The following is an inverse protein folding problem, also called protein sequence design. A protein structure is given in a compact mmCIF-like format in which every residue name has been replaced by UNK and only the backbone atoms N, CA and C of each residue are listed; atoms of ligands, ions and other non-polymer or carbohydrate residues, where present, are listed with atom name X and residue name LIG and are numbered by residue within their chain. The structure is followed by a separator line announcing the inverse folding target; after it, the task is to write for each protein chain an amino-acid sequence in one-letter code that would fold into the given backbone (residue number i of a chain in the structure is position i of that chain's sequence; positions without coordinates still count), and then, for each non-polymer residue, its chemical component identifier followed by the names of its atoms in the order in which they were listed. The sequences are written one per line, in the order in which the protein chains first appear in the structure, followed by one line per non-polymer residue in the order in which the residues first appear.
data_IF_669704687224
#
_entry.id   IF_669704687224
#
_cell.length_a   1.000
_cell.length_b   1.000
_cell.length_c   1.000
_cell.angle_alpha   90.00
_cell.angle_beta   90.00
_cell.angle_gamma   90.00
#
_symmetry.space_group_name_H-M   'P 1'
#
loop_
_entity.id
_entity.type
_entity.pdbx_description
1 polymer ?
#
# COMPACT_ATOMS: atom_id res chain seq x y z
N UNK A 1 14.35 -4.44 -4.80
CA UNK A 1 15.08 -3.95 -6.59
C UNK A 1 14.33 -3.28 -7.22
N UNK A 2 14.29 -2.27 -7.94
CA UNK A 2 13.39 -1.75 -8.95
C UNK A 2 12.86 -2.93 -10.44
N UNK A 3 11.57 -2.98 -10.21
CA UNK A 3 11.04 -3.82 -11.13
C UNK A 3 9.66 -3.31 -11.73
N UNK A 4 8.94 -3.13 -12.89
CA UNK A 4 7.92 -2.71 -13.04
C UNK A 4 7.28 -3.90 -13.84
N UNK A 5 6.11 -4.24 -14.38
CA UNK A 5 5.65 -4.69 -15.64
C UNK A 5 3.93 -3.95 -15.54
N UNK A 6 3.90 -4.38 -16.82
CA UNK A 6 2.62 -3.88 -17.61
C UNK A 6 1.80 -5.28 -18.15
N UNK A 7 0.48 -5.39 -17.76
CA UNK A 7 -0.37 -6.36 -17.67
C UNK A 7 -1.37 -6.34 -19.20
N UNK A 8 -2.24 -7.04 -19.83
CA UNK A 8 -3.08 -6.34 -20.18
C UNK A 8 -3.46 -7.70 -21.01
N UNK A 9 -4.63 -7.63 -21.92
CA UNK A 9 -5.11 -8.80 -22.46
C UNK A 9 -4.63 -9.53 -23.87
N UNK A 10 -4.48 -10.37 -24.40
CA UNK A 10 -4.06 -10.65 -25.89
C UNK A 10 -4.27 -9.38 -26.87
N UNK A 11 -5.70 -9.49 -27.02
CA UNK A 11 -5.96 -7.99 -27.76
C UNK A 11 -5.80 -6.72 -27.72
N UNK A 12 -5.15 -6.26 -26.67
CA UNK A 12 -4.22 -4.81 -25.97
C UNK A 12 -3.00 -5.01 -26.60
N UNK A 13 -2.22 -6.46 -25.66
CA UNK A 13 -0.34 -6.47 -25.88
C UNK A 13 -0.31 -6.91 -27.38
N UNK A 14 -0.96 -7.69 -28.22
CA UNK A 14 -0.67 -8.18 -29.29
C UNK A 14 -0.85 -6.82 -30.48
N UNK A 15 -0.91 -5.70 -30.00
CA UNK A 15 -0.72 -4.73 -31.09
C UNK A 15 0.54 -3.99 -30.82
N UNK A 16 1.36 -4.04 -29.79
CA UNK A 16 2.38 -3.48 -29.25
C UNK A 16 3.78 -4.37 -29.97
N UNK A 17 4.43 -3.26 -31.07
CA UNK A 17 5.40 -3.95 -32.00
C UNK A 17 6.78 -3.57 -31.55
N UNK A 18 7.53 -4.14 -32.15
CA UNK A 18 9.18 -4.29 -31.65
C UNK A 18 9.63 -2.80 -32.27
N UNK A 19 10.16 -1.96 -31.13
CA UNK A 19 10.42 -0.51 -30.50
C UNK A 19 9.54 0.33 -30.21
N UNK A 20 8.17 -0.13 -30.08
CA UNK A 20 7.21 0.84 -29.46
C UNK A 20 7.54 1.03 -27.93
N UNK A 21 7.66 -0.10 -27.40
CA UNK A 21 7.75 -0.07 -25.68
C UNK A 21 9.02 -0.70 -25.35
N UNK A 22 9.79 -0.22 -24.62
CA UNK A 22 11.45 -0.58 -24.26
C UNK A 22 11.84 0.20 -23.14
N UNK A 23 12.78 -0.26 -22.56
CA UNK A 23 13.75 0.59 -21.51
C UNK A 23 15.08 -0.14 -21.51
N UNK A 24 15.84 0.64 -21.39
CA UNK A 24 17.66 -0.01 -21.17
C UNK A 24 17.83 -1.17 -20.07
N UNK A 25 17.16 -0.37 -19.18
CA UNK A 25 17.29 -1.73 -17.99
C UNK A 25 15.99 -2.44 -17.57
N UNK A 26 14.61 -2.61 -18.70
CA UNK A 26 13.82 -3.31 -18.84
C UNK A 26 14.02 -4.65 -18.70
N UNK A 27 13.04 -5.43 -17.97
CA UNK A 27 14.01 -7.15 -17.98
C UNK A 27 14.98 -7.08 -17.27
N UNK A 28 15.83 -6.81 -16.44
CA UNK A 28 16.94 -6.87 -15.83
C UNK A 28 16.82 -8.12 -14.66
N UNK A 29 17.88 -9.07 -15.12
CA UNK A 29 17.81 -10.11 -14.51
C UNK A 29 17.86 -10.66 -12.91
N UNK A 30 18.39 -9.71 -11.99
CA UNK A 30 18.83 -9.29 -11.22
C UNK A 30 17.27 -9.05 -10.56
N UNK A 31 16.33 -7.93 -11.05
CA UNK A 31 15.52 -7.39 -10.97
C UNK A 31 14.25 -8.83 -11.15
N UNK A 32 14.33 -9.67 -12.26
CA UNK A 32 13.22 -10.39 -12.43
C UNK A 32 13.50 -11.81 -11.35
N UNK A 33 14.56 -11.94 -11.35
CA UNK A 33 14.91 -13.17 -9.93
C UNK A 33 14.22 -12.17 -8.36
N UNK A 34 14.41 -11.05 -8.26
CA UNK A 34 13.89 -10.23 -7.06
C UNK A 34 12.14 -10.72 -6.95
N UNK A 35 11.86 -10.33 -7.78
CA UNK A 35 10.00 -10.18 -8.11
C UNK A 35 10.09 -11.69 -8.30
N UNK A 36 10.41 -12.82 -8.64
CA UNK A 36 10.23 -13.95 -8.40
C UNK A 36 9.71 -14.58 -7.01
N UNK A 37 11.06 -14.52 -6.44
CA UNK A 37 11.15 -14.54 -5.33
C UNK A 37 10.03 -13.71 -4.32
N UNK A 38 9.72 -12.31 -4.53
CA UNK A 38 8.80 -12.09 -3.44
C UNK A 38 7.42 -12.61 -4.01
N UNK A 39 6.84 -12.87 -4.98
CA UNK A 39 5.81 -13.74 -5.75
C UNK A 39 5.60 -14.91 -5.01
N UNK A 40 6.68 -15.37 -5.55
CA UNK A 40 6.72 -16.82 -4.21
C UNK A 40 6.45 -16.92 -2.97
N UNK A 41 6.61 -15.93 -1.95
CA UNK A 41 6.36 -15.23 -0.95
C UNK A 41 4.75 -14.90 -0.42
N UNK A 42 4.58 -14.34 -1.25
CA UNK A 42 3.21 -13.61 -1.32
C UNK A 42 2.52 -15.03 -1.56
N UNK A 43 2.68 -15.53 -2.37
CA UNK A 43 1.45 -16.66 -2.45
C UNK A 43 1.71 -17.80 -1.54
N UNK A 44 2.74 -18.57 -0.99
CA UNK A 44 3.31 -19.50 -0.29
C UNK A 44 2.62 -19.10 1.42
N UNK A 45 3.00 -18.13 1.77
CA UNK A 45 2.36 -17.72 3.47
C UNK A 45 0.92 -16.96 3.12
N UNK A 46 0.08 -16.86 1.72
CA UNK A 46 -0.81 -16.36 1.71
C UNK A 46 -1.22 -15.32 2.31
N UNK A 47 -0.27 -13.62 1.57
CA UNK A 47 -0.18 -12.58 2.11
C UNK A 47 -1.54 -11.89 2.15
N UNK A 48 -2.08 -12.21 0.85
CA UNK A 48 -3.37 -11.61 0.46
C UNK A 48 -4.61 -11.77 1.71
N UNK A 49 -4.51 -12.98 1.58
CA UNK A 49 -6.00 -13.58 2.96
C UNK A 49 -5.78 -12.74 4.40
N UNK A 50 -4.17 -12.86 5.24
CA UNK A 50 -3.43 -12.56 6.02
C UNK A 50 -3.49 -11.21 6.32
N UNK A 51 -3.46 -10.27 5.01
CA UNK A 51 -4.07 -8.88 5.10
C UNK A 51 -5.08 -8.27 5.20
N UNK A 52 -5.95 -8.99 4.67
CA UNK A 52 -7.50 -8.77 4.86
C UNK A 52 -7.89 -8.96 6.10
N UNK A 53 -7.52 -10.50 6.94
CA UNK A 53 -7.70 -10.53 8.18
C UNK A 53 -6.85 -9.52 9.23
N UNK A 54 -6.17 -8.98 9.19
CA UNK A 54 -5.13 -8.21 9.93
C UNK A 54 -6.09 -6.66 9.76
N UNK A 55 -6.12 -5.85 8.64
CA UNK A 55 -6.94 -4.74 8.27
C UNK A 55 -8.29 -5.19 8.56
N UNK A 56 -8.94 -6.44 8.77
CA UNK A 56 -10.11 -5.84 9.44
C UNK A 56 -10.39 -5.82 10.88
N UNK A 57 -9.33 -6.54 11.45
CA UNK A 57 -9.25 -6.47 13.24
C UNK A 57 -8.67 -4.67 13.05
N UNK A 58 -7.08 -4.42 12.67
CA UNK A 58 -7.08 -3.33 12.83
C UNK A 58 -8.18 -2.00 12.29
N UNK A 59 -9.04 -2.36 11.58
CA UNK A 59 -9.91 -1.06 11.87
C UNK A 59 -11.30 -1.43 12.50
N UNK A 60 -10.97 -2.55 13.03
CA UNK A 60 -12.24 -2.92 13.94
C UNK A 60 -11.94 -2.52 15.94
N UNK A 61 -10.58 -2.42 16.06
CA UNK A 61 -9.94 -1.83 16.85
C UNK A 61 -9.78 -0.26 17.00
N UNK A 62 -9.65 0.15 16.14
CA UNK A 62 -9.72 1.68 15.62
C UNK A 62 -10.82 2.34 16.10
N UNK A 63 -11.91 1.82 15.01
CA UNK A 63 -13.12 2.28 15.12
C UNK A 63 -13.83 2.50 16.42
N UNK A 64 -13.24 1.60 17.57
CA UNK A 64 -13.59 1.48 19.14
C UNK A 64 -13.20 2.73 19.30
N UNK A 65 -11.31 2.67 19.61
CA UNK A 65 -11.06 3.90 20.11
C UNK A 65 -11.87 5.17 19.47
N UNK A 66 -11.54 6.00 18.08
CA UNK A 66 -12.26 6.90 17.67
C UNK A 66 -13.30 7.51 17.84
N UNK A 67 -14.06 6.44 18.87
CA UNK A 67 -15.46 6.88 19.39
C UNK A 67 -15.24 8.05 20.71
N UNK A 68 -14.15 7.85 21.31
CA UNK A 68 -13.43 8.47 22.84
C UNK A 68 -12.51 10.22 21.88
N UNK A 69 -12.92 9.99 20.84
CA UNK A 69 -12.08 11.99 20.40
C UNK A 69 -13.00 12.43 19.06
N UNK A 70 -13.65 13.23 19.15
CA UNK A 70 -13.56 14.01 18.19
C UNK A 70 -13.26 14.59 16.78
N UNK A 71 -11.59 14.22 16.81
CA UNK A 71 -10.16 14.49 16.32
C UNK A 71 -10.33 14.13 15.24
N UNK A 72 -11.00 12.91 15.17
CA UNK A 72 -10.91 11.45 13.72
C UNK A 72 -12.48 11.39 13.13
N UNK A 73 -12.77 11.39 12.12
CA UNK A 73 -13.62 11.21 11.68
C UNK A 73 -14.09 9.94 10.98
N UNK A 74 -13.18 9.15 10.52
CA UNK A 74 -13.49 7.85 10.38
C UNK A 74 -12.38 6.68 9.80
N UNK A 75 -12.62 5.83 10.21
CA UNK A 75 -11.00 4.81 9.84
C UNK A 75 -11.55 3.85 8.47
N UNK A 76 -10.76 3.71 7.31
CA UNK A 76 -10.90 3.56 6.36
C UNK A 76 -9.66 2.40 5.21
N UNK A 77 -10.25 2.06 4.49
CA UNK A 77 -8.96 0.71 4.15
C UNK A 77 -9.50 -0.59 3.47
N UNK A 78 -8.53 -1.04 2.68
CA UNK A 78 -9.20 -2.41 1.80
C UNK A 78 -7.49 -3.31 2.46
N UNK A 79 -7.50 -4.39 2.82
CA UNK A 79 -6.57 -5.29 3.69
C UNK A 79 -5.99 -4.60 4.90
N UNK A 80 -4.62 -4.27 4.48
CA UNK A 80 -3.57 -3.81 5.27
C UNK A 80 -3.18 -2.22 4.75
N UNK A 81 -3.88 -1.79 3.68
CA UNK A 81 -3.57 -0.51 3.29
C UNK A 81 -4.93 -0.05 4.02
N UNK A 82 -4.08 1.16 5.20
CA UNK A 82 -5.85 1.84 5.73
C UNK A 82 -4.93 3.19 6.40
N UNK A 83 -6.23 4.03 6.20
CA UNK A 83 -5.83 5.94 6.19
C UNK A 83 -7.20 5.52 7.44
N UNK A 84 -6.52 6.92 8.25
CA UNK A 84 -7.54 7.47 9.37
C UNK A 84 -7.58 8.92 8.84
N UNK A 85 -9.04 9.19 8.88
CA UNK A 85 -9.53 10.59 8.37
C UNK A 85 -9.19 11.28 9.45
N UNK A 86 -8.45 12.64 9.85
CA UNK A 86 -8.22 13.48 10.55
C UNK A 86 -9.50 14.43 10.40
N UNK A 87 -10.36 15.54 11.42
CA UNK A 87 -11.13 15.85 11.43
C UNK A 87 -10.78 17.17 11.48
N UNK A 88 -10.00 17.75 10.89
CA UNK A 88 -9.42 19.23 10.13
C UNK A 88 -9.40 19.51 8.90
N UNK A 89 -9.33 20.71 8.74
CA UNK A 89 -8.66 21.11 7.58
C UNK A 89 -7.56 20.96 6.47
N UNK A 90 -8.04 20.51 5.38
CA UNK A 90 -6.81 20.04 4.61
C UNK A 90 -4.77 20.54 4.27
N UNK A 91 -4.96 22.09 5.07
CA UNK A 91 -4.42 23.06 5.04
C UNK A 91 -3.64 23.01 6.52
N UNK A 92 -4.29 22.18 7.25
CA UNK A 92 -3.85 22.02 8.57
C UNK A 92 -2.73 20.94 8.97
N UNK A 93 -1.58 21.92 9.75
CA UNK A 93 -0.49 20.59 10.35
C UNK A 93 -0.92 19.66 11.04
N UNK A 94 -1.89 19.69 11.81
CA UNK A 94 -2.60 18.43 12.58
C UNK A 94 -2.12 17.22 12.71
N UNK A 95 -2.48 16.23 11.20
CA UNK A 95 -2.16 14.99 10.61
C UNK A 95 -0.74 15.08 10.83
N UNK A 96 0.02 15.76 10.04
CA UNK A 96 1.56 15.42 10.07
C UNK A 96 2.27 15.92 11.56
N UNK A 97 1.20 16.53 12.17
CA UNK A 97 2.25 16.50 13.70
C UNK A 97 2.03 15.13 14.32
N UNK A 98 0.93 14.54 14.18
CA UNK A 98 -0.02 13.46 14.71
C UNK A 98 1.69 12.53 14.11
N UNK A 99 1.52 12.37 12.94
CA UNK A 99 2.62 11.56 12.20
C UNK A 99 3.90 11.66 12.77
N UNK A 100 4.76 12.58 13.16
CA UNK A 100 5.53 13.20 13.89
C UNK A 100 5.47 12.46 15.11
N UNK A 101 4.74 12.74 15.87
CA UNK A 101 4.25 12.00 17.16
C UNK A 101 4.48 11.25 17.46
N UNK A 102 3.87 10.00 16.39
CA UNK A 102 3.80 8.65 16.17
C UNK A 102 5.08 8.30 15.89
N UNK A 103 5.93 8.56 15.09
CA UNK A 103 7.78 8.39 15.11
C UNK A 103 7.85 8.51 16.29
N UNK A 104 7.93 9.44 16.64
CA UNK A 104 8.36 9.72 18.50
C UNK A 104 8.38 8.46 19.03
N UNK A 105 7.41 7.99 19.02
CA UNK A 105 6.75 6.56 19.72
C UNK A 105 7.04 5.26 18.58
N UNK A 106 7.81 5.06 17.81
CA UNK A 106 8.10 3.52 16.98
C UNK A 106 7.01 3.35 16.01
N UNK A 107 6.59 4.33 15.72
CA UNK A 107 5.49 4.00 14.60
C UNK A 107 5.41 5.08 13.43
N UNK A 108 5.99 4.55 12.39
CA UNK A 108 6.30 5.42 10.83
C UNK A 108 4.93 5.18 10.62
N UNK A 109 4.23 6.40 9.94
CA UNK A 109 2.98 7.31 9.26
C UNK A 109 3.33 7.88 8.29
N UNK A 110 2.48 7.89 7.33
CA UNK A 110 2.42 8.88 6.24
C UNK A 110 1.46 9.86 6.22
N UNK A 111 1.39 11.23 6.46
CA UNK A 111 -0.05 11.69 6.10
C UNK A 111 -0.46 11.94 4.86
#
# INVERSE_FOLDING_TARGET
YPVSAVLANDNIMKVIKPGNHGSTFGGNPVAAAVAIAALQVVKDENLAENAEKLGKIFRSELNKYIQTTDLVSLVRGKGLLNAIVINDDEESETAWNICLALRDNGLLAKP
#
